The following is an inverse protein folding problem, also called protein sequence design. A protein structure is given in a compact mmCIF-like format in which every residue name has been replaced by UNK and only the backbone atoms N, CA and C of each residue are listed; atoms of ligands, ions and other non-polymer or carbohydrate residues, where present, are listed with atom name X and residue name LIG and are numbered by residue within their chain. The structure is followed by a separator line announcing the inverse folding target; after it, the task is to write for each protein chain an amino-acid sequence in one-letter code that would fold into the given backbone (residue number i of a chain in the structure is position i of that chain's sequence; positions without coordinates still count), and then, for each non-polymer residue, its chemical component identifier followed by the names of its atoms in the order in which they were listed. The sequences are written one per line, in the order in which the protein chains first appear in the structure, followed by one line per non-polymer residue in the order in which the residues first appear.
data_IF_155530962510
#
_entry.id   IF_155530962510
#
_cell.length_a   1.000
_cell.length_b   1.000
_cell.length_c   1.000
_cell.angle_alpha   90.00
_cell.angle_beta   90.00
_cell.angle_gamma   90.00
#
_symmetry.space_group_name_H-M   'P 1'
#
loop_
_entity.id
_entity.type
_entity.pdbx_description
1 polymer ?
#
# COMPACT_ATOMS: atom_id res chain seq x y z
N UNK A 1 -0.79 -15.11 -6.75
CA UNK A 1 -1.19 -13.92 -6.51
C UNK A 1 -2.15 -13.45 -5.86
N UNK A 2 -3.71 -14.18 -6.34
CA UNK A 2 -4.72 -13.43 -5.83
C UNK A 2 -4.94 -13.83 -4.78
N UNK A 3 -3.77 -14.97 -3.92
CA UNK A 3 -3.87 -14.96 -2.23
C UNK A 3 -2.94 -14.08 -1.73
N UNK A 4 -2.80 -12.84 -1.85
CA UNK A 4 -1.82 -12.28 -1.15
C UNK A 4 -1.73 -11.86 0.36
N UNK A 5 -0.76 -11.62 0.48
CA UNK A 5 -0.97 -11.71 2.03
C UNK A 5 -1.67 -10.50 2.77
N UNK A 6 -2.61 -10.21 3.88
CA UNK A 6 -3.81 -9.32 4.11
C UNK A 6 -3.91 -9.51 5.47
N UNK A 7 -4.28 -8.35 5.89
CA UNK A 7 -5.18 -8.45 7.38
C UNK A 7 -6.12 -7.44 7.20
N UNK A 8 -7.20 -8.31 7.41
CA UNK A 8 -8.56 -7.98 7.14
C UNK A 8 -9.19 -7.12 8.40
N UNK A 9 -9.92 -6.29 8.06
CA UNK A 9 -11.11 -5.60 9.37
C UNK A 9 -11.49 -6.16 10.20
N UNK A 10 -11.79 -5.65 11.45
CA UNK A 10 -12.64 -6.89 12.03
C UNK A 10 -14.12 -6.66 12.06
N UNK A 11 -14.48 -5.55 11.40
CA UNK A 11 -15.91 -5.53 10.86
C UNK A 11 -15.61 -5.17 9.49
N UNK A 12 -16.61 -5.29 8.32
CA UNK A 12 -16.76 -4.51 7.59
C UNK A 12 -16.61 -3.37 7.24
N UNK A 13 -15.85 -2.90 6.10
CA UNK A 13 -16.03 -1.45 6.11
C UNK A 13 -15.75 -1.11 4.55
N UNK A 14 -15.34 -0.07 4.56
CA UNK A 14 -15.79 0.74 2.84
C UNK A 14 -14.29 0.86 2.16
N UNK A 15 -13.17 0.77 2.84
CA UNK A 15 -12.13 1.22 2.81
C UNK A 15 -11.46 -0.26 2.57
N UNK A 16 -9.82 0.18 1.77
CA UNK A 16 -8.97 -0.65 1.59
C UNK A 16 -7.57 -0.10 1.37
N UNK A 17 -6.81 -0.55 1.82
CA UNK A 17 -5.53 0.27 1.90
C UNK A 17 -4.25 -0.55 1.18
N UNK A 18 -3.52 -0.19 0.25
CA UNK A 18 -2.96 -1.32 -0.82
C UNK A 18 -1.23 -0.67 -0.22
N UNK A 19 -0.72 -1.83 -0.09
CA UNK A 19 1.08 -2.08 0.28
C UNK A 19 1.22 -2.86 -1.43
N UNK A 20 2.78 -2.75 -1.59
CA UNK A 20 3.71 -3.66 -2.59
C UNK A 20 3.66 -4.99 -1.89
N UNK A 21 4.34 -5.01 -1.06
CA UNK A 21 5.00 -5.79 -0.27
C UNK A 21 4.39 -5.97 1.21
N UNK A 22 3.78 -7.45 1.98
CA UNK A 22 4.00 -7.36 3.00
C UNK A 22 4.26 -7.18 4.19
N UNK A 23 5.85 -6.72 3.64
CA UNK A 23 6.68 -5.78 4.77
C UNK A 23 6.27 -4.51 5.09
N UNK A 24 5.73 -4.09 4.00
CA UNK A 24 5.34 -2.79 4.45
C UNK A 24 3.65 -2.73 4.74
N UNK A 25 3.06 -3.45 4.62
CA UNK A 25 1.69 -3.59 5.17
C UNK A 25 1.89 -3.73 7.29
N UNK A 26 2.84 -4.59 7.17
CA UNK A 26 3.18 -4.96 8.24
C UNK A 26 3.25 -3.61 8.95
N UNK A 27 4.72 -3.36 8.51
CA UNK A 27 5.08 -1.65 8.73
C UNK A 27 4.49 -0.47 8.79
N UNK A 28 3.31 -0.20 8.33
CA UNK A 28 1.86 0.21 8.43
C UNK A 28 1.36 0.20 9.70
N UNK A 29 0.79 -1.38 10.00
CA UNK A 29 0.33 -1.85 11.09
C UNK A 29 1.24 -1.45 12.41
N UNK A 30 2.30 -1.85 11.95
CA UNK A 30 2.93 -1.33 13.30
C UNK A 30 3.12 0.60 13.59
N UNK A 31 3.61 1.26 12.69
CA UNK A 31 3.15 2.64 12.66
C UNK A 31 1.71 3.18 13.53
N UNK A 32 0.45 2.72 13.02
CA UNK A 32 -0.50 3.29 14.00
C UNK A 32 -1.02 2.18 14.86
N UNK A 33 -0.24 1.56 15.42
CA UNK A 33 -0.56 0.55 16.88
C UNK A 33 0.54 1.41 17.13
N UNK A 34 1.34 1.85 17.31
CA UNK A 34 2.21 2.73 17.90
C UNK A 34 1.90 4.55 18.26
N UNK A 35 1.18 5.00 17.30
CA UNK A 35 -0.13 5.97 17.68
C UNK A 35 -1.00 5.77 17.86
N UNK A 36 -1.37 4.67 18.67
CA UNK A 36 -2.68 4.33 19.70
C UNK A 36 -3.93 4.31 18.29
N UNK A 37 -4.08 3.68 17.01
CA UNK A 37 -4.83 3.48 16.63
C UNK A 37 -4.59 2.28 16.19
N UNK A 38 -6.20 2.27 16.01
CA UNK A 38 -6.84 0.42 15.66
C UNK A 38 -6.01 0.01 13.40
N UNK A 39 -5.45 -0.56 13.93
CA UNK A 39 -4.71 -1.00 12.20
C UNK A 39 -5.90 -1.93 12.06
N UNK A 40 -6.68 -2.29 13.12
CA UNK A 40 -7.75 -3.42 12.55
C UNK A 40 -9.45 -2.82 12.34
N UNK A 41 -8.95 -1.37 11.88
CA UNK A 41 -10.13 -1.17 11.99
C UNK A 41 -10.69 -0.75 10.26
N UNK A 42 -9.81 -0.87 9.72
CA UNK A 42 -9.69 -1.21 8.14
C UNK A 42 -9.04 -2.30 7.53
N UNK A 43 -9.17 -2.79 6.57
CA UNK A 43 -8.11 -3.31 5.80
C UNK A 43 -7.43 -3.23 5.06
N UNK A 44 -6.32 -4.31 5.05
CA UNK A 44 -5.26 -3.77 4.46
C UNK A 44 -4.29 -5.12 3.45
N UNK A 45 -3.86 -4.61 2.50
CA UNK A 45 -3.85 -5.52 1.39
C UNK A 45 -2.40 -5.41 0.51
N UNK A 46 -1.77 -6.49 0.73
CA UNK A 46 -0.36 -6.68 0.14
C UNK A 46 -0.73 -7.12 -1.76
N UNK A 47 0.18 -6.52 -2.28
CA UNK A 47 -0.20 -6.52 -3.74
C UNK A 47 0.80 -7.57 -4.16
N UNK A 48 1.88 -8.34 -3.17
CA UNK A 48 2.58 -9.42 -3.95
C UNK A 48 3.76 -8.90 -5.10
N UNK A 49 4.26 -7.92 -4.47
CA UNK A 49 5.61 -7.65 -5.64
C UNK A 49 5.10 -6.23 -6.17
N UNK A 50 6.04 -6.01 -6.90
CA UNK A 50 6.10 -5.31 -8.19
C UNK A 50 4.84 -5.50 -9.31
N UNK A 51 4.07 -4.14 -9.39
CA UNK A 51 3.10 -3.95 -10.78
C UNK A 51 3.40 -3.28 -11.35
N UNK A 52 3.50 -3.93 -12.65
CA UNK A 52 4.34 -3.87 -14.05
C UNK A 52 2.94 -2.73 -14.72
N UNK A 53 3.13 -1.19 -14.64
CA UNK A 53 1.81 -0.85 -15.54
C UNK A 53 2.34 -1.18 -16.98
N UNK A 54 1.42 -0.76 -17.89
CA UNK A 54 2.04 -0.35 -19.56
C UNK A 54 2.50 0.89 -19.46
N UNK A 55 2.44 1.04 -21.07
CA UNK A 55 3.19 2.43 -20.93
C UNK A 55 2.17 3.53 -20.92
N UNK A 56 1.20 2.86 -21.25
CA UNK A 56 -0.35 3.77 -21.54
C UNK A 56 -0.97 2.81 -20.41
N UNK A 57 -1.67 3.77 -19.39
CA UNK A 57 -2.42 3.68 -18.52
C UNK A 57 -3.66 2.48 -19.05
N UNK A 58 -4.72 3.31 -20.34
CA UNK A 58 -5.52 2.38 -20.85
C UNK A 58 -4.85 0.90 -20.85
N UNK A 59 -3.94 0.77 -21.23
CA UNK A 59 -3.75 -0.78 -21.62
C UNK A 59 -3.05 -1.31 -20.40
N UNK A 60 -2.99 -0.66 -19.44
CA UNK A 60 -2.59 -1.45 -17.81
C UNK A 60 -4.21 -2.10 -17.44
N UNK A 61 -3.71 -3.07 -16.37
CA UNK A 61 -5.23 -3.99 -16.03
C UNK A 61 -4.64 -3.91 -14.39
N UNK A 62 -5.34 -3.65 -13.49
CA UNK A 62 -5.34 -3.64 -12.55
C UNK A 62 -5.18 -5.41 -11.88
N UNK A 63 -4.03 -5.22 -10.63
CA UNK A 63 -3.55 -6.23 -10.23
C UNK A 63 -4.53 -7.20 -9.96
N UNK A 64 -4.17 -8.96 -10.12
CA UNK A 64 -5.28 -9.78 -9.56
C UNK A 64 -5.69 -9.79 -8.36
N UNK A 65 -4.83 -9.66 -7.37
CA UNK A 65 -5.08 -9.62 -6.08
C UNK A 65 -5.96 -8.79 -5.59
N UNK A 66 -5.89 -7.45 -6.13
CA UNK A 66 -7.02 -6.14 -5.94
C UNK A 66 -8.14 -6.64 -6.99
N UNK A 67 -8.12 -6.50 -7.55
CA UNK A 67 -9.34 -6.95 -8.67
C UNK A 67 -10.45 -8.62 -7.97
N UNK A 68 -9.56 -9.38 -7.15
CA UNK A 68 -10.07 -10.41 -6.59
C UNK A 68 -10.43 -9.67 -5.68
N UNK A 69 -10.18 -9.10 -4.43
CA UNK A 69 -10.13 -8.63 -3.53
C UNK A 69 -11.79 -7.60 -3.55
N UNK A 70 -11.32 -7.00 -4.18
CA UNK A 70 -12.86 -5.76 -4.49
C UNK A 70 -13.91 -6.65 -5.02
N UNK A 71 -13.53 -7.89 -6.02
CA UNK A 71 -14.59 -8.55 -6.27
C UNK A 71 -15.95 -9.17 -4.91
N UNK A 72 -14.91 -9.83 -4.28
CA UNK A 72 -15.53 -10.42 -3.07
C UNK A 72 -16.14 -8.82 -2.16
N UNK A 73 -15.77 -8.34 -2.06
CA UNK A 73 -15.91 -7.05 -1.26
C UNK A 73 -16.54 -6.26 -1.71
N UNK A 74 -17.88 -6.04 -2.01
CA UNK A 74 -18.68 -5.16 -2.83
C UNK A 74 -19.24 -3.71 -2.21
N UNK A 75 -18.76 -3.71 -0.65
CA UNK A 75 -18.97 -2.60 0.07
C UNK A 75 -17.89 -1.63 -0.27
N UNK A 76 -16.34 -1.90 -0.10
CA UNK A 76 -15.35 -1.10 -0.60
C UNK A 76 -15.86 0.09 -1.57
N UNK A 77 -15.25 1.41 -1.14
CA UNK A 77 -15.64 2.46 -2.02
C UNK A 77 -14.48 3.58 -1.70
N UNK A 78 -13.56 3.22 -1.04
CA UNK A 78 -12.18 3.96 -0.93
C UNK A 78 -11.33 2.84 -1.07
N UNK A 79 -9.87 3.54 -1.63
CA UNK A 79 -8.69 2.75 -2.14
C UNK A 79 -7.90 3.51 -1.69
N UNK A 80 -6.80 3.31 -0.80
CA UNK A 80 -5.73 4.15 -0.11
C UNK A 80 -4.29 3.57 -0.78
N UNK A 81 -3.41 4.25 -1.46
CA UNK A 81 -2.65 3.64 -2.39
C UNK A 81 -1.59 3.97 -0.80
N UNK A 82 -0.65 3.07 -0.67
CA UNK A 82 0.67 3.36 0.22
C UNK A 82 1.79 2.57 -0.48
N UNK A 83 1.59 3.03 -2.06
CA UNK A 83 3.16 2.44 -2.68
C UNK A 83 3.97 3.07 -2.16
N UNK A 84 5.12 2.67 -2.76
CA UNK A 84 6.73 3.24 -2.45
C UNK A 84 6.84 4.35 -3.34
N UNK A 85 7.52 5.41 -2.75
CA UNK A 85 8.04 6.60 -2.78
C UNK A 85 9.20 6.62 -3.76
N UNK A 86 9.21 5.79 -4.98
CA UNK A 86 10.33 5.85 -6.46
C UNK A 86 9.78 5.72 -7.09
N UNK A 87 10.14 6.14 -8.20
CA UNK A 87 9.77 6.24 -9.95
C UNK A 87 8.62 5.09 -10.21
N UNK A 88 8.99 3.96 -9.92
CA UNK A 88 7.83 2.64 -10.19
C UNK A 88 6.65 2.94 -9.51
N UNK A 89 6.99 2.85 -7.86
CA UNK A 89 5.65 3.06 -7.22
C UNK A 89 4.85 4.30 -7.00
N UNK A 90 5.40 5.61 -7.88
CA UNK A 90 5.13 6.46 -8.20
C UNK A 90 3.89 6.61 -9.78
N UNK A 91 4.77 5.32 -10.46
CA UNK A 91 3.73 5.31 -11.62
C UNK A 91 3.03 4.19 -11.22
N UNK A 92 2.82 3.42 -10.51
CA UNK A 92 1.85 2.40 -9.88
C UNK A 92 0.82 3.37 -9.51
N UNK A 93 1.49 4.07 -8.71
CA UNK A 93 0.03 4.95 -8.24
C UNK A 93 -0.79 5.56 -9.27
N UNK A 94 -0.16 6.42 -9.87
CA UNK A 94 -1.04 7.11 -10.78
C UNK A 94 -1.53 6.20 -11.90
N UNK A 95 -0.97 5.19 -12.40
CA UNK A 95 -1.95 4.01 -13.19
C UNK A 95 -3.13 3.79 -12.35
N UNK A 96 -3.01 3.16 -11.20
CA UNK A 96 -4.11 2.85 -10.74
C UNK A 96 -5.31 3.51 -10.15
N UNK A 97 -4.65 4.89 -9.75
CA UNK A 97 -5.50 6.19 -10.04
C UNK A 97 -6.34 6.02 -10.89
N UNK A 98 -5.82 6.16 -11.94
CA UNK A 98 -6.39 6.39 -13.31
C UNK A 98 -7.86 5.41 -13.81
N UNK A 99 -6.88 3.89 -13.69
CA UNK A 99 -7.96 2.72 -14.15
C UNK A 99 -9.25 2.85 -12.60
N UNK A 100 -9.01 3.53 -11.64
CA UNK A 100 -9.82 3.18 -10.82
C UNK A 100 -10.69 4.03 -9.90
N UNK A 101 -10.48 5.67 -10.73
CA UNK A 101 -11.29 6.67 -10.13
C UNK A 101 -13.03 6.73 -10.38
N UNK A 102 -13.46 6.06 -11.69
CA UNK A 102 -14.42 5.84 -12.20
C UNK A 102 -15.51 5.09 -11.19
N UNK A 103 -15.38 3.98 -10.18
CA UNK A 103 -15.99 3.27 -9.32
C UNK A 103 -15.21 3.65 -7.86
N UNK A 104 -14.54 4.19 -7.52
CA UNK A 104 -13.45 4.56 -6.37
C UNK A 104 -13.26 5.19 -6.12
N UNK A 105 -13.15 6.25 -4.62
CA UNK A 105 -12.16 7.25 -4.63
C UNK A 105 -11.09 6.72 -4.00
N UNK A 106 -10.10 7.07 -4.86
CA UNK A 106 -8.93 6.86 -4.39
C UNK A 106 -8.24 7.69 -3.94
N UNK A 107 -7.27 7.80 -2.97
CA UNK A 107 -5.83 8.39 -1.80
C UNK A 107 -4.68 7.77 -2.69
N UNK A 108 -3.50 8.54 -2.89
CA UNK A 108 -2.51 8.39 -3.03
C UNK A 108 -1.76 8.67 -1.74
N UNK A 109 -1.18 7.94 -1.43
CA UNK A 109 -0.68 8.50 0.31
C UNK A 109 0.45 7.83 0.39
N UNK A 110 1.88 7.84 0.02
CA UNK A 110 3.19 7.68 -0.18
C UNK A 110 3.60 7.89 1.23
N UNK A 111 4.49 6.45 1.61
CA UNK A 111 5.35 7.10 2.99
C UNK A 111 5.65 8.30 3.56
N UNK A 112 5.88 8.90 4.26
CA UNK A 112 6.14 10.72 4.48
C UNK A 112 7.49 10.59 4.45
N UNK A 113 8.52 9.42 4.91
CA UNK A 113 9.97 9.47 5.41
C UNK A 113 10.10 8.33 4.52
N UNK A 114 11.32 8.09 3.81
CA UNK A 114 12.12 6.73 3.02
C UNK A 114 10.97 6.55 2.09
N UNK A 115 11.52 5.50 1.50
CA UNK A 115 11.53 5.03 0.18
C UNK A 115 9.83 3.98 0.38
N UNK A 116 9.96 3.31 1.49
CA UNK A 116 8.31 2.61 1.42
C UNK A 116 8.29 2.60 2.84
N UNK A 117 7.09 2.15 3.11
CA UNK A 117 6.54 2.23 4.93
C UNK A 117 7.69 1.43 5.92
N UNK A 118 8.40 0.25 5.24
CA UNK A 118 8.99 0.21 6.28
C UNK A 118 10.49 0.74 6.74
N UNK A 119 11.01 1.46 5.00
CA UNK A 119 12.19 2.82 5.53
C UNK A 119 11.61 3.70 6.42
N UNK A 120 9.95 3.96 6.67
CA UNK A 120 9.59 5.06 7.38
C UNK A 120 9.79 4.33 8.71
N UNK A 121 9.10 3.46 9.07
CA UNK A 121 9.20 2.77 10.25
C UNK A 121 10.07 2.50 10.65
N UNK A 122 11.46 2.48 9.91
CA UNK A 122 12.96 2.24 10.59
C UNK A 122 13.20 3.33 11.32
N UNK A 123 12.97 4.67 10.01
CA UNK A 123 13.44 6.09 10.60
C UNK A 123 12.38 6.68 11.90
N UNK A 124 11.21 6.33 12.21
CA UNK A 124 10.73 6.31 12.85
C UNK A 124 11.41 5.96 14.59
N UNK A 125 11.96 4.71 14.32
CA UNK A 125 12.67 3.43 15.61
C UNK A 125 13.80 4.31 15.85
N UNK A 126 14.52 5.12 14.68
CA UNK A 126 16.01 5.04 14.67
C UNK A 126 16.66 4.37 14.08
N UNK A 127 16.18 3.35 13.29
CA UNK A 127 17.15 2.26 13.32
C UNK A 127 18.01 2.49 12.00
N UNK A 128 17.38 2.77 11.40
CA UNK A 128 17.73 3.69 9.81
C UNK A 128 19.09 4.39 9.51
N UNK A 129 18.98 5.19 10.85
CA UNK A 129 20.15 6.20 10.79
C UNK A 129 21.24 5.70 11.05
N UNK A 130 21.61 4.52 11.75
CA UNK A 130 23.10 4.22 12.37
C UNK A 130 23.34 3.32 10.28
N UNK A 131 22.55 2.67 9.96
CA UNK A 131 22.58 2.01 9.09
C UNK A 131 22.83 3.51 7.86
N UNK A 132 22.28 4.00 7.59
CA UNK A 132 23.10 5.26 6.78
C UNK A 132 24.36 5.59 7.10
N UNK A 133 24.98 5.82 8.11
CA UNK A 133 26.02 6.48 8.30
C UNK A 133 26.76 5.26 8.27
N UNK A 134 26.52 4.26 8.49
CA UNK A 134 27.58 3.05 7.60
C UNK A 134 27.99 3.36 6.05
N UNK A 135 26.51 3.30 5.53
CA UNK A 135 27.09 3.66 3.99
C UNK A 135 27.59 4.64 3.88
N UNK A 136 27.58 5.82 4.42
CA UNK A 136 28.62 7.22 3.72
C UNK A 136 29.75 6.82 4.30
N UNK A 137 30.49 5.83 4.80
CA UNK A 137 31.82 5.50 4.58
C UNK A 137 32.49 4.81 3.49
#
# INVERSE_FOLDING_TARGET
KQYSFRLLAKEPCQSVHLFEAAIDLLSYATLLKAQGKDYKAENLLSLSGVYQPKKESKDSKIPIALSVFLEKNPLIKTIHLHLDNDKTGRLCANTLKELLRNKYEVFDEPPKKGKDYNDYLCIQLGIYKSKERSYER
#
